data_IF_985289208032
#
_entry.id   IF_985289208032
#
_cell.length_a   1.000
_cell.length_b   1.000
_cell.length_c   1.000
_cell.angle_alpha   90.00
_cell.angle_beta   90.00
_cell.angle_gamma   90.00
#
_symmetry.space_group_name_H-M   'P 1'
#
loop_
_entity.id
_entity.type
_entity.pdbx_description
1 polymer ?
#
# COMPACT_ATOMS: atom_id res chain seq x y z
N UNK A 1 -11.13 25.61 -56.61
CA UNK A 1 -11.81 26.17 -55.09
C UNK A 1 -12.60 24.99 -54.07
N UNK A 2 -13.12 23.11 -54.90
CA UNK A 2 -13.75 22.43 -54.14
C UNK A 2 -12.15 21.32 -53.20
N UNK A 3 -11.19 21.32 -53.89
CA UNK A 3 -10.18 20.72 -53.58
C UNK A 3 -9.49 21.47 -52.57
N UNK A 4 -9.14 22.86 -52.08
CA UNK A 4 -8.49 23.72 -51.48
C UNK A 4 -9.36 23.71 -50.35
N UNK A 5 -10.75 23.43 -50.33
CA UNK A 5 -11.72 23.59 -49.03
C UNK A 5 -11.99 22.78 -48.36
N UNK A 6 -11.80 21.16 -49.14
CA UNK A 6 -11.66 19.91 -48.44
C UNK A 6 -9.96 19.87 -47.46
N UNK A 7 -9.61 20.36 -48.22
CA UNK A 7 -7.97 19.98 -47.31
C UNK A 7 -7.67 20.96 -45.56
N UNK A 8 -8.91 22.12 -46.34
CA UNK A 8 -8.67 23.11 -44.69
C UNK A 8 -9.98 22.36 -43.98
N UNK A 9 -10.73 22.15 -44.31
CA UNK A 9 -11.80 20.84 -43.29
C UNK A 9 -11.21 19.79 -43.08
N UNK A 10 -10.13 19.32 -43.14
CA UNK A 10 -9.37 18.17 -42.70
C UNK A 10 -8.57 18.42 -41.75
N UNK A 11 -7.89 19.51 -42.22
CA UNK A 11 -6.64 19.91 -41.38
C UNK A 11 -7.30 20.64 -40.20
N UNK A 12 -9.04 21.60 -40.15
CA UNK A 12 -9.45 21.75 -39.33
C UNK A 12 -10.09 20.90 -38.37
N UNK A 13 -10.36 19.57 -38.21
CA UNK A 13 -11.15 18.79 -37.99
C UNK A 13 -9.76 18.09 -37.15
N UNK A 14 -8.45 17.76 -37.77
CA UNK A 14 -7.33 16.89 -37.34
C UNK A 14 -6.92 18.02 -35.85
N UNK A 15 -6.64 19.28 -36.34
CA UNK A 15 -6.56 20.08 -34.95
C UNK A 15 -7.62 20.27 -33.89
N UNK A 16 -8.97 19.95 -34.24
CA UNK A 16 -9.80 19.77 -33.17
C UNK A 16 -9.87 18.29 -32.27
N UNK A 17 -9.33 17.62 -32.67
CA UNK A 17 -9.50 16.04 -32.35
C UNK A 17 -7.88 16.23 -31.70
N UNK A 18 -6.99 16.52 -31.73
CA UNK A 18 -5.22 16.62 -30.98
C UNK A 18 -5.77 17.73 -29.92
N UNK A 19 -6.48 18.76 -29.86
CA UNK A 19 -6.46 19.44 -29.04
C UNK A 19 -7.61 18.59 -28.40
N UNK A 20 -8.63 17.93 -28.37
CA UNK A 20 -9.30 17.24 -27.38
C UNK A 20 -8.76 16.23 -26.66
N UNK A 21 -8.04 15.61 -27.12
CA UNK A 21 -7.04 14.39 -26.91
C UNK A 21 -6.16 14.84 -25.69
N UNK A 22 -5.14 16.76 -26.33
CA UNK A 22 -4.72 16.87 -25.36
C UNK A 22 -5.22 17.70 -24.11
N UNK A 23 -6.18 17.87 -24.32
CA UNK A 23 -6.60 18.29 -22.96
C UNK A 23 -7.80 17.06 -22.63
N UNK A 24 -8.03 16.14 -22.44
CA UNK A 24 -8.52 14.86 -22.36
C UNK A 24 -7.21 14.51 -20.86
N UNK A 25 -6.16 14.17 -22.08
CA UNK A 25 -4.99 13.82 -20.94
C UNK A 25 -4.38 14.78 -20.42
N UNK A 26 -4.77 15.95 -20.19
CA UNK A 26 -4.50 17.04 -19.35
C UNK A 26 -4.91 17.01 -18.43
N UNK A 27 -6.74 16.97 -18.21
CA UNK A 27 -7.70 16.81 -17.07
C UNK A 27 -7.31 15.62 -16.09
N UNK A 28 -7.08 14.70 -16.95
CA UNK A 28 -6.70 13.12 -16.50
C UNK A 28 -5.70 13.05 -15.75
N UNK A 29 -4.79 13.91 -16.01
CA UNK A 29 -3.22 13.61 -15.02
C UNK A 29 -3.13 14.67 -13.35
N UNK A 30 -4.92 15.66 -13.35
CA UNK A 30 -4.47 16.39 -12.52
C UNK A 30 -5.68 15.25 -11.40
N UNK A 31 -5.85 14.44 -11.88
CA UNK A 31 -7.04 13.74 -11.39
C UNK A 31 -5.82 13.45 -9.83
N UNK A 32 -6.93 13.35 -8.36
CA UNK A 32 -6.31 12.89 -7.43
C UNK A 32 -7.23 11.90 -6.49
N UNK A 33 -7.23 11.33 -5.97
CA UNK A 33 -7.51 10.06 -4.72
C UNK A 33 -7.03 10.20 -3.76
N UNK A 34 -7.67 10.50 -2.38
CA UNK A 34 -6.87 10.72 -0.73
C UNK A 34 -8.02 9.59 -0.06
N UNK A 35 -7.30 8.84 0.61
CA UNK A 35 -8.45 8.23 1.34
C UNK A 35 -7.87 7.92 2.34
N UNK A 36 -8.66 7.69 3.69
CA UNK A 36 -8.00 6.68 5.36
C UNK A 36 -8.20 5.15 5.59
N UNK A 37 -7.34 5.04 6.18
CA UNK A 37 -7.68 3.49 6.68
C UNK A 37 -7.01 3.36 8.07
N UNK A 38 -7.82 3.19 8.65
CA UNK A 38 -7.09 2.69 10.27
C UNK A 38 -6.52 0.57 10.13
N UNK A 39 -5.37 0.39 10.13
CA UNK A 39 -5.16 -0.45 9.98
C UNK A 39 -3.60 -0.51 11.02
N UNK A 40 -2.77 -1.75 11.40
CA UNK A 40 -1.80 -2.13 12.43
C UNK A 40 -1.55 -1.02 13.17
N UNK A 41 -2.94 -0.21 13.99
CA UNK A 41 -2.85 0.65 15.05
C UNK A 41 -2.60 1.66 15.08
N UNK A 42 -2.75 2.07 13.72
CA UNK A 42 -2.76 3.43 13.14
C UNK A 42 -3.26 3.95 12.00
N UNK A 43 -3.74 5.57 11.78
CA UNK A 43 -4.49 6.01 10.84
C UNK A 43 -3.24 5.92 9.68
N UNK A 44 -3.67 5.62 8.87
CA UNK A 44 -2.90 5.85 7.07
C UNK A 44 -3.54 6.38 6.62
N UNK A 45 -3.25 7.56 5.42
CA UNK A 45 -3.66 8.06 4.61
C UNK A 45 -3.13 7.94 3.03
N UNK A 46 -3.20 7.48 1.88
CA UNK A 46 -3.36 7.25 0.74
C UNK A 46 -3.40 8.11 -0.22
N UNK A 47 -2.72 8.72 -0.72
CA UNK A 47 -2.59 10.16 -2.06
C UNK A 47 -2.05 9.17 -2.86
N UNK A 48 -2.93 9.43 -4.32
CA UNK A 48 -2.43 8.70 -6.00
C UNK A 48 -2.70 10.18 -6.36
N UNK A 49 -1.88 10.31 -7.77
CA UNK A 49 -2.41 10.86 -8.72
C UNK A 49 -2.36 10.29 -10.06
N UNK A 50 -3.06 11.02 -10.91
CA UNK A 50 -3.78 10.80 -12.18
C UNK A 50 -4.48 9.95 -12.86
N UNK A 51 -4.35 9.21 -13.93
CA UNK A 51 -6.16 8.37 -14.10
C UNK A 51 -6.81 7.44 -13.42
N UNK A 52 -6.31 6.83 -12.90
CA UNK A 52 -6.12 5.94 -12.08
C UNK A 52 -5.88 5.55 -10.50
N UNK A 53 -5.90 7.20 -9.90
CA UNK A 53 -5.39 7.28 -9.14
C UNK A 53 -6.49 6.59 -7.45
N UNK A 54 -7.73 6.60 -7.88
CA UNK A 54 -8.86 6.18 -7.38
C UNK A 54 -8.44 4.08 -6.88
N UNK A 55 -8.01 3.33 -8.30
CA UNK A 55 -7.75 2.34 -8.44
C UNK A 55 -7.11 2.11 -7.87
N UNK A 56 -5.60 2.43 -7.47
CA UNK A 56 -4.17 2.56 -6.99
C UNK A 56 -4.59 2.88 -5.77
N UNK A 57 -5.24 3.85 -4.67
CA UNK A 57 -5.55 4.10 -3.61
C UNK A 57 -6.55 2.59 -3.26
N UNK A 58 -7.17 2.32 -3.77
CA UNK A 58 -8.28 1.00 -3.37
C UNK A 58 -6.73 -0.07 -3.43
N UNK A 59 -6.42 -0.79 -4.16
CA UNK A 59 -5.26 -1.85 -4.41
C UNK A 59 -4.36 -1.64 -3.20
N UNK A 60 -3.51 -0.14 -3.17
CA UNK A 60 -2.81 -0.38 -1.36
C UNK A 60 -3.44 -0.36 -0.37
N UNK A 61 -4.82 0.06 0.02
CA UNK A 61 -5.48 -0.05 1.20
C UNK A 61 -5.75 -1.60 1.15
N UNK A 62 -6.39 -2.51 0.38
CA UNK A 62 -6.92 -3.77 0.14
C UNK A 62 -5.44 -4.71 0.67
N UNK A 63 -4.11 -3.70 0.28
CA UNK A 63 -3.39 -4.72 0.81
C UNK A 63 -2.49 -4.62 1.95
N UNK A 64 -2.54 -3.20 2.34
CA UNK A 64 -2.13 -3.35 3.52
C UNK A 64 -3.35 -3.53 4.70
N UNK A 65 -4.58 -4.15 4.00
CA UNK A 65 -5.93 -5.10 5.32
C UNK A 65 -4.97 -6.29 5.00
N UNK A 66 -4.91 -6.94 4.06
CA UNK A 66 -4.05 -8.06 3.87
C UNK A 66 -3.01 -8.33 5.05
N UNK A 67 -1.76 -7.36 4.85
CA UNK A 67 -0.68 -7.42 5.73
C UNK A 67 -1.47 -7.41 7.02
N UNK A 68 -2.33 -6.46 7.25
CA UNK A 68 -2.74 -6.64 8.43
C UNK A 68 -3.48 -7.70 9.32
N UNK A 69 -3.78 -8.06 8.67
CA UNK A 69 -4.73 -9.47 8.62
C UNK A 69 -3.69 -10.71 9.18
N UNK A 70 -2.49 -10.75 8.63
CA UNK A 70 -0.95 -11.53 8.33
C UNK A 70 -0.25 -11.39 9.37
N UNK A 71 -0.05 -9.99 9.89
CA UNK A 71 1.01 -9.99 11.02
C UNK A 71 0.61 -9.20 12.28
N UNK A 72 -1.11 -9.34 12.41
CA UNK A 72 -1.44 -8.87 13.59
C UNK A 72 -1.35 -9.54 14.67
N UNK A 73 -0.14 -9.47 15.99
CA UNK A 73 -0.23 -10.06 17.14
C UNK A 73 -1.33 -9.73 17.90
N UNK A 74 -2.42 -8.94 17.38
CA UNK A 74 -3.51 -9.25 18.42
C UNK A 74 -4.77 -10.08 17.74
N UNK A 75 -4.56 -10.66 16.24
CA UNK A 75 -5.32 -11.31 15.87
C UNK A 75 -4.88 -12.77 15.71
N UNK A 76 -5.70 -13.43 16.68
CA UNK A 76 -5.50 -14.67 16.44
C UNK A 76 -4.85 -15.59 15.28
N UNK A 77 -6.10 -15.67 14.04
CA UNK A 77 -5.68 -15.71 12.94
C UNK A 77 -4.63 -16.01 12.44
N UNK A 78 -3.61 -14.79 12.74
CA UNK A 78 -2.55 -14.36 12.07
C UNK A 78 -1.40 -15.00 12.03
N UNK A 79 -0.58 -15.06 10.99
CA UNK A 79 0.73 -16.04 11.32
C UNK A 79 1.67 -16.38 12.31
N UNK A 80 1.78 -14.58 12.72
CA UNK A 80 2.82 -14.35 13.51
C UNK A 80 2.23 -14.73 15.22
N UNK A 81 0.55 -14.69 15.51
CA UNK A 81 -0.16 -14.64 16.38
C UNK A 81 0.02 -16.69 16.60
N UNK A 82 -0.01 -16.84 15.57
CA UNK A 82 0.27 -18.52 15.76
C UNK A 82 1.69 -19.16 16.02
N UNK A 83 2.53 -18.43 15.33
CA UNK A 83 4.05 -18.38 15.74
C UNK A 83 4.41 -18.71 17.15
N UNK A 84 3.74 -17.14 17.49
CA UNK A 84 4.59 -17.09 18.39
C UNK A 84 3.61 -17.87 19.79
N UNK A 85 2.26 -18.33 19.78
CA UNK A 85 1.91 -19.00 20.30
C UNK A 85 2.06 -20.82 20.33
N UNK A 86 2.88 -21.38 19.15
CA UNK A 86 3.20 -22.58 19.19
C UNK A 86 4.45 -22.53 19.00
N UNK A 87 5.39 -21.48 18.91
CA UNK A 87 6.76 -21.49 18.68
C UNK A 87 7.65 -22.12 17.52
N UNK A 88 6.93 -22.70 16.91
CA UNK A 88 6.91 -23.21 15.55
C UNK A 88 5.70 -23.11 15.07
N UNK A 89 5.63 -22.37 13.19
CA UNK A 89 4.17 -22.21 12.68
C UNK A 89 4.99 -22.63 10.80
N UNK A 90 3.77 -23.19 9.99
CA UNK A 90 4.06 -23.06 8.59
C UNK A 90 3.92 -21.53 8.14
N UNK A 91 4.54 -20.78 7.70
CA UNK A 91 4.36 -19.17 7.44
C UNK A 91 4.61 -19.32 5.69
N UNK A 92 3.78 -17.81 5.34
CA UNK A 92 3.78 -17.54 3.93
C UNK A 92 5.14 -17.17 3.74
N UNK A 93 5.53 -16.87 2.52
CA UNK A 93 6.09 -16.10 1.77
C UNK A 93 6.66 -14.71 2.06
N UNK A 94 6.09 -14.03 2.45
CA UNK A 94 5.53 -12.79 2.65
C UNK A 94 6.14 -12.73 3.87
N UNK A 95 5.37 -13.10 4.86
CA UNK A 95 5.81 -13.50 6.59
C UNK A 95 7.57 -14.05 6.58
N UNK A 96 7.99 -15.02 6.05
CA UNK A 96 9.39 -15.28 5.65
C UNK A 96 10.52 -14.56 5.45
N UNK A 97 10.10 -13.61 4.06
CA UNK A 97 11.22 -12.53 3.42
C UNK A 97 11.05 -11.14 4.74
N UNK A 98 9.98 -11.31 5.20
CA UNK A 98 10.25 -9.98 6.42
C UNK A 98 10.98 -10.79 7.84
N UNK A 99 10.97 -11.60 7.91
CA UNK A 99 12.00 -12.43 9.00
C UNK A 99 13.13 -12.45 9.02
N UNK A 100 13.47 -12.77 7.55
CA UNK A 100 14.82 -12.77 6.92
C UNK A 100 15.19 -11.53 7.18
N UNK A 101 14.19 -10.42 6.61
CA UNK A 101 15.18 -8.92 6.59
C UNK A 101 15.28 -8.44 7.69
N UNK A 102 14.50 -8.83 8.86
CA UNK A 102 14.39 -8.70 10.61
C UNK A 102 15.54 -8.88 11.20
N UNK A 103 16.27 -10.29 10.58
CA UNK A 103 17.41 -10.77 10.87
C UNK A 103 18.84 -10.16 10.68
N UNK A 104 18.41 -10.25 8.95
CA UNK A 104 19.77 -9.08 7.91
C UNK A 104 19.97 -7.71 9.41
N UNK A 105 18.95 -7.24 9.60
CA UNK A 105 18.62 -5.89 10.31
C UNK A 105 19.55 -6.14 12.15
N UNK A 106 18.87 -7.17 12.35
CA UNK A 106 19.63 -7.89 13.78
C UNK A 106 21.13 -8.48 14.10
N UNK A 107 21.56 -8.17 12.64
CA UNK A 107 23.13 -8.96 12.74
C UNK A 107 23.69 -7.29 11.99
N UNK A 108 23.41 -6.85 11.21
CA UNK A 108 23.85 -5.11 11.09
C UNK A 108 23.98 -4.45 12.27
N UNK A 109 23.19 -3.87 12.46
CA UNK A 109 23.05 -3.66 14.23
C UNK A 109 23.56 -4.10 15.71
N UNK A 110 24.48 -5.12 15.53
CA UNK A 110 24.51 -5.98 16.16
C UNK A 110 23.88 -6.59 17.45
N UNK A 111 22.33 -6.56 17.12
CA UNK A 111 21.83 -7.07 18.11
C UNK A 111 20.84 -5.67 18.71
N UNK A 112 21.32 -4.95 18.46
CA UNK A 112 20.48 -3.52 18.78
C UNK A 112 19.13 -3.46 18.42
N UNK A 113 18.37 -4.16 17.38
CA UNK A 113 17.25 -4.70 17.00
C UNK A 113 16.81 -6.10 16.77
N UNK A 114 16.02 -6.16 17.43
CA UNK A 114 15.36 -8.31 17.76
C UNK A 114 13.68 -7.82 17.67
N UNK A 115 13.51 -8.36 17.08
CA UNK A 115 12.03 -8.78 16.41
C UNK A 115 11.15 -9.63 17.72
N UNK A 116 11.91 -10.36 18.48
CA UNK A 116 11.14 -11.34 19.63
C UNK A 116 11.22 -10.81 20.95
N UNK A 117 10.87 -9.58 20.99
CA UNK A 117 10.45 -8.36 21.82
C UNK A 117 9.29 -8.57 22.29
N UNK A 118 8.42 -9.30 21.92
CA UNK A 118 6.51 -10.00 22.08
C UNK A 118 6.81 -10.47 23.26
N UNK A 119 7.10 -10.76 24.03
CA UNK A 119 6.77 -11.43 25.50
C UNK A 119 7.01 -10.15 25.91
N UNK A 120 8.28 -9.31 26.10
CA UNK A 120 8.31 -8.35 26.93
C UNK A 120 7.04 -7.12 26.95
N UNK A 121 6.76 -6.77 25.72
CA UNK A 121 5.44 -5.77 25.02
C UNK A 121 4.68 -6.33 25.68
N UNK A 122 3.91 -7.81 25.99
CA UNK A 122 2.95 -8.65 26.87
C UNK A 122 3.16 -8.09 28.29
N UNK A 123 4.46 -8.07 28.63
CA UNK A 123 4.26 -8.14 30.06
C UNK A 123 4.59 -6.63 30.50
N UNK A 124 4.50 -5.46 29.69
CA UNK A 124 4.47 -4.03 29.78
C UNK A 124 2.74 -3.88 29.37
N UNK A 125 1.90 -4.49 28.78
CA UNK A 125 0.63 -4.34 28.68
C UNK A 125 -0.07 -3.60 26.66
N UNK A 126 1.33 -3.57 26.45
CA UNK A 126 1.00 -3.35 24.90
C UNK A 126 -0.09 -3.84 23.55
N UNK A 127 -0.06 -4.75 24.00
CA UNK A 127 -1.63 -5.83 23.62
C UNK A 127 -2.15 -5.96 23.98
N UNK A 128 -2.79 -4.89 25.51
CA UNK A 128 -4.09 -4.96 26.25
C UNK A 128 -4.24 -3.78 26.01
N UNK A 129 -3.92 -2.58 25.80
CA UNK A 129 -3.14 -1.24 26.37
C UNK A 129 -3.43 -1.10 28.05
N UNK A 130 -3.20 -2.20 28.88
CA UNK A 130 -3.20 -2.33 30.38
C UNK A 130 -1.94 -2.21 30.62
N UNK A 131 -1.12 -0.95 30.26
CA UNK A 131 -0.06 -0.53 30.97
C UNK A 131 0.71 -0.60 32.03
N UNK A 132 1.85 -1.19 32.79
CA UNK A 132 2.50 -1.49 33.66
C UNK A 132 3.72 -0.53 33.59
#
# INVERSE_FOLDING_TARGET
MKRSMSVILGALALMITVGCIWQYRKGNRDASCTKQLFAMDTVMSFTAYGPKAEEAVDAAMKEIERLDALLSTGKESSEISQLNAAGSFLISEDTLKLLEEAESIRQSTGGLFDVTVYPLMQLWGFPTGDYR
#
